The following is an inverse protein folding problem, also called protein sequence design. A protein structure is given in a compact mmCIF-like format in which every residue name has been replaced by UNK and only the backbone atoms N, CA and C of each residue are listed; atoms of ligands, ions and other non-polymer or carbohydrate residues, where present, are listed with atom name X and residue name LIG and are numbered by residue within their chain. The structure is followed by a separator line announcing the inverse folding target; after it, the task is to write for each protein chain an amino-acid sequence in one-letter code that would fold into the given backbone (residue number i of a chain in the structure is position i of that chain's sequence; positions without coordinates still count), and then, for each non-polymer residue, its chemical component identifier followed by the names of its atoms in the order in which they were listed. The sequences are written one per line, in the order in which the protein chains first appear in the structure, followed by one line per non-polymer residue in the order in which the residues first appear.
data_IF_420197688531
#
_entry.id   IF_420197688531
#
_cell.length_a   1.000
_cell.length_b   1.000
_cell.length_c   1.000
_cell.angle_alpha   90.00
_cell.angle_beta   90.00
_cell.angle_gamma   90.00
#
_symmetry.space_group_name_H-M   'P 1'
#
loop_
_entity.id
_entity.type
_entity.pdbx_description
1 polymer ?
#
# COMPACT_ATOMS: atom_id res chain seq x y z
N UNK A 1 -3.53 4.82 3.47
CA UNK A 1 -2.53 5.62 2.77
C UNK A 1 -1.82 4.79 1.71
N UNK A 2 -1.63 5.39 0.54
CA UNK A 2 -0.96 4.71 -0.57
C UNK A 2 0.37 4.12 -0.11
N UNK A 3 1.14 4.91 0.63
CA UNK A 3 2.44 4.46 1.13
C UNK A 3 2.27 3.38 2.19
N UNK A 4 1.06 3.27 2.73
CA UNK A 4 0.77 2.28 3.76
C UNK A 4 0.04 1.07 3.16
N UNK A 5 -0.60 1.29 2.02
CA UNK A 5 -1.34 0.23 1.34
C UNK A 5 -0.49 -0.40 0.24
N UNK A 6 0.53 0.33 -0.20
CA UNK A 6 1.42 -0.15 -1.25
C UNK A 6 1.95 -1.54 -0.92
N UNK A 7 1.99 -1.86 0.38
CA UNK A 7 2.48 -3.15 0.83
C UNK A 7 1.61 -4.29 0.28
N UNK A 8 0.35 -3.98 0.00
CA UNK A 8 -0.57 -4.97 -0.52
C UNK A 8 -0.98 -4.64 -1.96
N UNK A 9 -0.46 -3.53 -2.47
CA UNK A 9 -0.77 -3.10 -3.82
C UNK A 9 0.48 -3.11 -4.70
N UNK A 10 1.40 -4.02 -4.40
CA UNK A 10 2.64 -4.14 -5.16
C UNK A 10 2.36 -4.55 -6.60
#
# INVERSE_FOLDING_TARGET
WKLLSKAQEK
#
